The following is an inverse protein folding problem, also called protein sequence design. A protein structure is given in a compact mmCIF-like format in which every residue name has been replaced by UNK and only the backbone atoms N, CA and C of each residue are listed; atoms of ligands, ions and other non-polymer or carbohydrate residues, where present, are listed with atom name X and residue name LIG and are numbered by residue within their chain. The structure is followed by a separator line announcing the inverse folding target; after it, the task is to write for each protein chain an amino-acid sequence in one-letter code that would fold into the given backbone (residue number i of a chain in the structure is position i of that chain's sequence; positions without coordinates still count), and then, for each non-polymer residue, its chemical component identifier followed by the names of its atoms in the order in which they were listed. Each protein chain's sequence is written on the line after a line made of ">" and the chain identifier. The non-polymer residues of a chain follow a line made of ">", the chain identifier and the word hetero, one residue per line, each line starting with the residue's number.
data_IF_468664495534
#
_entry.id   IF_468664495534
#
_cell.length_a   1.000
_cell.length_b   1.000
_cell.length_c   1.000
_cell.angle_alpha   90.00
_cell.angle_beta   90.00
_cell.angle_gamma   90.00
#
_symmetry.space_group_name_H-M   'P 1'
#
loop_
_entity.id
_entity.type
_entity.pdbx_description
1 polymer ?
#
# COMPACT_ATOMS: atom_id res chain seq x y z
N UNK A 1 -18.51 -18.60 -9.07
CA UNK A 1 -17.28 -18.97 -8.92
C UNK A 1 -16.56 -17.78 -9.77
N UNK A 2 -16.44 -16.44 -9.25
CA UNK A 2 -15.36 -15.41 -9.25
C UNK A 2 -14.47 -15.94 -8.58
N UNK A 3 -13.22 -15.34 -8.69
CA UNK A 3 -12.11 -15.55 -8.57
C UNK A 3 -11.58 -14.12 -8.17
N UNK A 4 -10.42 -13.81 -6.91
CA UNK A 4 -9.99 -13.14 -6.47
C UNK A 4 -8.43 -13.28 -5.84
N UNK A 5 -7.58 -12.64 -6.50
CA UNK A 5 -6.30 -12.92 -6.25
C UNK A 5 -5.47 -11.95 -5.25
N UNK A 6 -4.84 -12.33 -4.08
CA UNK A 6 -4.33 -11.87 -2.81
C UNK A 6 -2.85 -12.24 -3.16
N UNK A 7 -2.32 -11.70 -1.92
CA UNK A 7 -0.67 -11.69 -1.90
C UNK A 7 -0.16 -12.08 -0.49
N UNK A 8 0.33 -12.84 -0.18
CA UNK A 8 1.25 -12.98 1.23
C UNK A 8 2.28 -11.76 1.76
N UNK A 9 2.20 -10.90 0.83
CA UNK A 9 2.73 -9.50 1.18
C UNK A 9 2.61 -8.25 1.56
N UNK A 10 0.51 -8.44 1.30
CA UNK A 10 -0.41 -7.73 1.33
C UNK A 10 -0.51 -6.98 3.21
N UNK A 11 -0.97 -6.08 3.44
CA UNK A 11 -1.72 -6.05 4.57
C UNK A 11 -2.94 -6.69 4.82
N UNK A 12 -2.89 -7.04 6.35
CA UNK A 12 -4.45 -8.05 6.18
C UNK A 12 -5.73 -7.16 6.08
N UNK A 13 -5.90 -5.97 5.50
CA UNK A 13 -6.99 -5.10 5.55
C UNK A 13 -7.37 -5.37 3.71
N UNK A 14 -6.38 -5.64 2.96
CA UNK A 14 -6.45 -6.25 1.94
C UNK A 14 -6.53 -7.42 1.84
N UNK A 15 -6.31 -8.24 2.08
CA UNK A 15 -6.63 -9.57 2.23
C UNK A 15 -7.95 -10.17 2.61
N UNK A 16 -8.08 -9.44 4.16
CA UNK A 16 -9.51 -10.30 4.94
C UNK A 16 -10.95 -10.14 4.52
N UNK A 17 -11.03 -8.78 3.74
CA UNK A 17 -12.21 -8.75 2.99
C UNK A 17 -12.79 -9.71 2.35
N UNK A 18 -11.79 -10.54 1.38
CA UNK A 18 -12.11 -11.61 0.49
C UNK A 18 -12.41 -12.90 1.28
N UNK A 19 -11.79 -12.81 2.21
CA UNK A 19 -12.01 -14.24 2.41
C UNK A 19 -12.92 -14.53 4.01
N UNK A 20 -13.60 -13.02 4.22
CA UNK A 20 -14.59 -13.04 5.37
C UNK A 20 -15.87 -12.71 4.71
N UNK A 21 -15.87 -12.56 3.37
CA UNK A 21 -17.32 -11.89 2.89
C UNK A 21 -18.13 -13.54 2.83
N UNK A 22 -19.70 -12.71 2.93
CA UNK A 22 -20.56 -13.45 3.48
C UNK A 22 -20.71 -14.68 1.99
N UNK A 23 -20.79 -14.08 0.90
CA UNK A 23 -20.03 -15.05 0.16
C UNK A 23 -18.96 -14.83 -0.71
N UNK A 24 -18.28 -15.69 -0.10
CA UNK A 24 -17.09 -15.57 -0.43
C UNK A 24 -16.32 -15.73 -1.98
N UNK A 25 -15.40 -15.39 -2.73
CA UNK A 25 -15.34 -15.25 -4.10
C UNK A 25 -14.01 -16.62 -3.61
N UNK A 26 -13.81 -17.55 -4.70
CA UNK A 26 -12.85 -17.95 -4.67
C UNK A 26 -11.19 -17.03 -4.46
N UNK A 27 -10.82 -17.14 -3.57
CA UNK A 27 -9.60 -16.84 -3.40
C UNK A 27 -8.24 -17.66 -3.66
N UNK A 28 -7.35 -16.91 -4.26
CA UNK A 28 -6.26 -17.28 -4.85
C UNK A 28 -5.05 -16.70 -4.28
N UNK A 29 -3.48 -16.88 -3.55
CA UNK A 29 -2.84 -16.61 -3.14
C UNK A 29 -1.56 -16.65 -3.87
N UNK A 30 -1.03 -15.66 -4.25
CA UNK A 30 0.28 -15.02 -4.79
C UNK A 30 1.25 -15.05 -4.01
N UNK A 31 2.31 -16.18 -3.91
CA UNK A 31 3.12 -16.24 -3.09
C UNK A 31 4.44 -15.76 -3.34
N UNK A 32 5.25 -14.45 -2.14
CA UNK A 32 6.27 -14.15 -2.60
C UNK A 32 7.23 -15.59 -2.49
N UNK A 33 8.61 -15.31 -3.31
CA UNK A 33 9.73 -16.05 -3.90
C UNK A 33 10.85 -15.64 -3.20
N UNK A 34 11.47 -15.73 -2.48
CA UNK A 34 13.11 -14.97 -1.98
C UNK A 34 12.61 -13.74 -1.54
N UNK A 35 11.37 -13.31 -0.99
CA UNK A 35 11.26 -12.14 -0.61
C UNK A 35 10.77 -11.52 -1.40
N UNK A 36 10.12 -11.71 -3.01
CA UNK A 36 9.93 -10.63 -4.01
C UNK A 36 8.64 -11.64 -4.20
N UNK A 37 7.46 -10.82 -5.54
CA UNK A 37 6.67 -11.19 -6.16
C UNK A 37 6.95 -11.09 -7.73
N UNK A 38 6.82 -11.96 -8.13
CA UNK A 38 7.32 -12.30 -10.04
C UNK A 38 6.25 -12.51 -10.68
N UNK A 39 6.50 -12.30 -11.46
CA UNK A 39 5.44 -11.65 -12.75
C UNK A 39 5.09 -13.03 -13.29
N UNK A 40 5.98 -13.91 -13.50
CA UNK A 40 5.99 -15.42 -14.03
C UNK A 40 4.80 -16.23 -12.68
N UNK A 41 5.15 -16.11 -11.40
CA UNK A 41 4.83 -16.91 -10.80
C UNK A 41 2.65 -16.59 -10.14
N UNK A 42 2.69 -15.46 -10.88
CA UNK A 42 1.06 -14.52 -10.98
C UNK A 42 0.51 -15.45 -11.99
N UNK A 43 1.07 -15.74 -13.01
CA UNK A 43 0.21 -15.84 -14.45
C UNK A 43 -0.87 -17.07 -14.52
N UNK A 44 0.05 -18.31 -13.76
CA UNK A 44 -0.72 -19.61 -13.55
C UNK A 44 -2.35 -19.39 -12.82
N UNK A 45 -2.03 -18.50 -12.02
CA UNK A 45 -3.44 -18.21 -11.18
C UNK A 45 -4.46 -17.62 -11.84
N UNK A 46 -4.16 -16.94 -13.00
CA UNK A 46 -5.22 -16.08 -13.57
C UNK A 46 -6.13 -16.93 -14.32
N UNK A 47 -6.87 -16.39 -14.59
CA UNK A 47 -8.27 -17.06 -15.47
C UNK A 47 -9.18 -16.22 -16.11
N UNK A 48 -10.01 -16.36 -16.61
CA UNK A 48 -11.56 -15.90 -17.29
C UNK A 48 -12.28 -16.09 -16.28
N UNK A 49 -12.11 -16.40 -15.06
CA UNK A 49 -12.92 -16.24 -14.11
C UNK A 49 -12.33 -14.97 -12.93
N UNK A 50 -11.41 -14.83 -12.91
CA UNK A 50 -10.40 -13.88 -11.90
C UNK A 50 -11.13 -12.31 -12.91
N UNK A 51 -11.59 -11.86 -11.30
CA UNK A 51 -12.61 -10.59 -11.08
C UNK A 51 -11.66 -9.59 -10.71
N UNK A 52 -10.85 -9.85 -9.88
CA UNK A 52 -9.89 -8.68 -9.12
C UNK A 52 -8.24 -9.41 -8.77
N UNK A 53 -7.55 -8.44 -9.19
CA UNK A 53 -6.30 -8.69 -8.21
C UNK A 53 -5.93 -7.89 -7.61
N UNK A 54 -5.80 -8.08 -6.45
CA UNK A 54 -5.30 -6.80 -5.12
C UNK A 54 -4.17 -7.12 -4.61
N UNK A 55 -3.35 -5.76 -4.56
CA UNK A 55 -1.87 -5.99 -4.71
C UNK A 55 -1.38 -4.92 -3.62
N UNK A 56 -0.33 -4.59 -3.07
CA UNK A 56 0.27 -3.54 -2.66
C UNK A 56 1.46 -3.10 -3.44
N UNK A 57 1.83 -1.72 -3.54
CA UNK A 57 2.97 -1.17 -4.62
C UNK A 57 3.98 -1.40 -3.83
N UNK A 58 4.30 -1.40 -2.65
CA UNK A 58 5.16 -1.59 -1.85
C UNK A 58 4.56 -2.45 -0.21
N UNK A 59 5.24 -3.21 -0.29
CA UNK A 59 5.11 -4.18 1.29
C UNK A 59 5.23 -3.17 2.48
N UNK A 60 4.33 -3.52 3.34
CA UNK A 60 4.35 -3.23 4.66
C UNK A 60 5.41 -4.46 5.13
N UNK A 61 5.42 -5.32 4.47
CA UNK A 61 5.61 -6.47 5.60
C UNK A 61 7.25 -6.52 5.41
N UNK A 62 8.25 -6.39 4.26
CA UNK A 62 9.63 -6.62 3.80
C UNK A 62 10.05 -5.81 3.00
N UNK A 63 9.26 -4.36 2.54
CA UNK A 63 9.50 -3.31 1.86
C UNK A 63 9.61 -3.64 0.55
N UNK A 64 9.50 -4.82 0.08
CA UNK A 64 9.08 -5.29 -1.45
C UNK A 64 8.53 -4.45 -2.51
N UNK A 65 8.82 -4.02 -2.79
CA UNK A 65 8.27 -2.95 -4.20
C UNK A 65 8.19 -3.95 -5.38
N UNK A 66 7.21 -3.69 -6.07
CA UNK A 66 6.18 -4.36 -6.71
C UNK A 66 6.65 -3.81 -7.99
N UNK A 67 7.32 -4.99 -9.22
CA UNK A 67 7.97 -4.09 -10.54
C UNK A 67 6.28 -4.16 -11.16
N UNK A 68 5.59 -3.15 -11.44
CA UNK A 68 4.84 -2.75 -11.89
C UNK A 68 4.49 -3.15 -13.48
N UNK A 69 5.38 -2.68 -14.26
CA UNK A 69 4.83 -2.96 -15.85
C UNK A 69 4.96 -4.31 -16.20
N UNK A 70 5.42 -5.76 -15.29
CA UNK A 70 5.19 -6.77 -16.01
C UNK A 70 4.39 -7.39 -15.11
N UNK A 71 3.88 -7.08 -14.00
CA UNK A 71 2.74 -7.70 -13.70
C UNK A 71 1.55 -7.38 -14.16
N UNK A 72 0.95 -5.94 -14.56
CA UNK A 72 0.17 -5.43 -15.38
C UNK A 72 -0.25 -6.00 -16.43
N UNK A 73 1.07 -5.94 -17.02
CA UNK A 73 0.87 -7.09 -18.32
C UNK A 73 0.33 -8.13 -18.36
N UNK A 74 1.08 -8.83 -17.08
CA UNK A 74 0.62 -10.60 -17.30
C UNK A 74 -1.25 -10.19 -16.58
N UNK A 75 -1.67 -9.64 -15.94
CA UNK A 75 -2.92 -9.61 -15.39
C UNK A 75 -3.80 -8.72 -17.05
N UNK A 76 -3.21 -8.65 -17.87
CA UNK A 76 -3.99 -7.77 -18.97
C UNK A 76 -4.09 -8.91 -19.97
N UNK A 77 -2.81 -9.56 -19.99
CA UNK A 77 -3.06 -11.31 -21.02
C UNK A 77 -3.66 -12.03 -20.86
N UNK A 78 -3.63 -12.07 -19.14
CA UNK A 78 -4.39 -13.48 -18.63
C UNK A 78 -5.71 -13.47 -18.01
N UNK A 79 -6.10 -12.44 -17.41
CA UNK A 79 -7.32 -11.77 -17.09
C UNK A 79 -7.66 -11.07 -17.48
N UNK A 80 -7.94 -10.08 -18.89
CA UNK A 80 -8.02 -8.95 -19.20
C UNK A 80 -9.31 -8.17 -18.69
N UNK A 81 -10.22 -8.93 -18.05
CA UNK A 81 -11.46 -8.53 -17.07
C UNK A 81 -11.32 -8.08 -15.83
N UNK A 82 -10.14 -8.55 -15.39
CA UNK A 82 -9.94 -8.50 -13.99
C UNK A 82 -9.74 -7.00 -13.58
N UNK A 83 -10.14 -6.81 -12.46
CA UNK A 83 -10.04 -5.35 -11.87
C UNK A 83 -8.67 -5.16 -11.10
N UNK A 84 -8.06 -4.52 -11.21
CA UNK A 84 -6.87 -4.37 -10.20
C UNK A 84 -7.02 -3.32 -9.28
N UNK A 85 -6.76 -3.51 -8.14
CA UNK A 85 -6.62 -3.17 -6.68
C UNK A 85 -5.50 -2.23 -6.23
N UNK A 86 -4.58 -1.15 -6.22
CA UNK A 86 -3.57 -0.98 -5.70
C UNK A 86 -3.68 -0.41 -4.47
N UNK A 87 -2.70 -1.22 -3.56
CA UNK A 87 -3.15 -0.23 -2.24
C UNK A 87 -1.51 0.36 -2.15
N UNK A 88 -1.06 1.23 -2.67
CA UNK A 88 0.08 2.51 -2.12
C UNK A 88 0.67 3.21 -0.73
N UNK A 89 -0.38 2.80 0.00
CA UNK A 89 -0.21 3.34 1.64
C UNK A 89 1.26 3.54 1.82
N UNK A 90 1.86 2.60 1.23
CA UNK A 90 3.71 2.69 1.67
C UNK A 90 4.50 3.37 0.55
N UNK A 91 3.47 4.00 -0.26
CA UNK A 91 4.57 4.37 -1.73
C UNK A 91 4.15 6.11 -1.46
N UNK A 92 2.59 6.34 -1.75
CA UNK A 92 2.30 7.51 -2.31
C UNK A 92 2.72 8.42 -0.72
N UNK A 93 3.56 9.48 -1.24
CA UNK A 93 4.27 10.80 -0.67
C UNK A 93 5.41 10.64 0.04
N UNK A 94 6.03 8.92 -0.67
CA UNK A 94 7.77 8.92 -0.14
C UNK A 94 8.34 8.19 -1.57
N UNK A 95 8.09 7.96 -2.47
CA UNK A 95 8.24 7.93 -3.68
C UNK A 95 6.93 8.50 -4.82
N UNK A 96 7.57 8.35 -6.57
CA UNK A 96 6.75 8.70 -7.76
C UNK A 96 5.82 7.39 -7.82
N UNK A 97 4.80 7.67 -8.11
CA UNK A 97 3.63 6.48 -7.99
C UNK A 97 3.96 5.97 -9.78
N UNK A 98 4.89 4.71 -10.50
CA UNK A 98 4.24 4.64 -11.63
C UNK A 98 3.69 3.36 -12.28
N UNK A 99 2.95 3.05 -10.90
CA UNK A 99 1.84 2.79 -11.73
C UNK A 99 0.21 3.48 -12.68
N UNK A 100 0.33 2.16 -13.65
CA UNK A 100 -0.66 2.20 -14.52
C UNK A 100 -1.47 1.60 -14.93
N UNK A 101 -2.87 1.96 -15.19
CA UNK A 101 -3.87 1.23 -15.70
C UNK A 101 -4.28 -0.24 -14.82
N UNK A 102 -4.02 0.68 -13.54
CA UNK A 102 -4.90 0.25 -12.20
C UNK A 102 -6.50 1.18 -12.37
N UNK A 103 -7.17 0.09 -11.43
CA UNK A 103 -8.98 0.22 -11.47
C UNK A 103 -9.25 1.08 -10.06
N UNK A 104 -8.69 0.48 -9.18
CA UNK A 104 -8.84 1.36 -7.53
C UNK A 104 -7.71 1.54 -7.14
N UNK A 105 -7.59 2.10 -6.53
CA UNK A 105 -6.16 3.11 -5.90
C UNK A 105 -6.64 3.49 -4.31
N UNK A 106 -5.63 3.00 -3.46
CA UNK A 106 -6.27 2.76 -1.88
C UNK A 106 -4.89 3.25 -1.07
N UNK A 107 -5.19 4.63 -0.40
CA UNK A 107 -4.02 5.01 0.70
C UNK A 107 -4.30 5.41 1.56
N UNK A 108 -4.03 4.59 3.18
CA UNK A 108 -4.03 5.71 4.15
C UNK A 108 -3.46 6.65 4.04
N UNK A 109 -3.80 7.41 5.41
CA UNK A 109 -3.57 8.99 5.09
C UNK A 109 -2.85 9.14 6.39
N UNK A 110 -2.19 8.40 7.21
CA UNK A 110 -1.33 8.39 7.96
C UNK A 110 0.09 8.16 8.46
N UNK A 111 0.40 7.90 6.96
CA UNK A 111 1.71 6.90 7.27
C UNK A 111 2.54 8.03 6.15
N UNK A 112 2.74 7.96 4.83
CA UNK A 112 4.24 8.66 4.39
C UNK A 112 3.42 9.83 3.44
N UNK A 113 2.14 10.08 3.69
CA UNK A 113 1.67 11.53 3.26
C UNK A 113 1.32 12.00 4.62
N UNK A 114 2.14 11.85 5.88
CA UNK A 114 2.21 12.39 7.23
C UNK A 114 0.75 13.41 6.99
N UNK A 115 -0.18 12.56 7.09
CA UNK A 115 -1.81 13.04 7.64
C UNK A 115 -2.03 12.76 9.02
N UNK A 116 -3.55 12.27 9.58
CA UNK A 116 -3.64 11.97 10.50
C UNK A 116 -4.76 10.35 10.10
N UNK A 117 -4.99 9.94 11.57
CA UNK A 117 -5.70 8.42 11.44
C UNK A 117 -7.00 8.88 10.62
N UNK A 118 -7.59 7.47 10.60
CA UNK A 118 -9.39 8.21 10.49
C UNK A 118 -9.74 8.27 9.28
N UNK A 119 -8.56 8.11 8.28
CA UNK A 119 -9.14 8.68 6.63
C UNK A 119 -8.38 7.86 5.61
N UNK A 120 -8.36 7.71 4.22
CA UNK A 120 -8.45 6.81 3.08
C UNK A 120 -9.06 7.69 1.82
N UNK A 121 -7.50 7.50 1.16
CA UNK A 121 -7.85 8.08 -0.03
C UNK A 121 -7.93 7.01 -1.11
N UNK A 122 -9.28 7.38 -1.84
CA UNK A 122 -9.39 6.27 -2.72
C UNK A 122 -9.14 6.99 -4.26
N UNK A 123 -8.56 6.98 -5.33
CA UNK A 123 -8.24 6.98 -6.55
C UNK A 123 -9.29 5.76 -7.35
N UNK A 124 -9.72 6.90 -8.28
CA UNK A 124 -10.72 5.52 -9.32
C UNK A 124 -10.54 6.53 -11.16
N UNK A 125 -10.00 6.31 -11.67
CA UNK A 125 -9.92 6.55 -12.92
C UNK A 125 -11.54 6.77 -13.49
N UNK A 126 -11.27 7.97 -14.45
CA UNK A 126 -12.20 8.18 -14.74
C UNK A 126 -13.65 7.60 -15.78
N UNK A 127 -12.59 6.97 -16.81
CA UNK A 127 -13.01 5.69 -17.19
C UNK A 127 -13.87 4.35 -16.36
N UNK A 128 -13.38 4.32 -15.33
CA UNK A 128 -13.85 3.42 -14.50
C UNK A 128 -15.14 3.76 -13.70
N UNK A 129 -16.10 5.19 -13.65
CA UNK A 129 -16.88 5.41 -13.46
C UNK A 129 -18.21 4.08 -12.48
N UNK A 130 -17.96 2.92 -13.37
CA UNK A 130 -19.27 2.45 -12.67
C UNK A 130 -18.48 1.26 -11.35
N UNK A 131 -17.73 1.92 -11.23
CA UNK A 131 -17.28 1.37 -9.80
C UNK A 131 -17.63 2.10 -8.61
N UNK A 132 -18.57 1.71 -7.88
CA UNK A 132 -19.02 1.89 -6.58
C UNK A 132 -19.19 1.37 -5.26
N UNK A 133 -19.55 1.96 -4.41
CA UNK A 133 -20.08 1.14 -2.94
C UNK A 133 -21.20 0.89 -2.44
N UNK A 134 -21.54 -0.76 -2.24
CA UNK A 134 -22.73 -0.97 -1.91
C UNK A 134 -23.48 -0.51 -0.28
N UNK A 135 -21.77 -0.04 0.67
CA UNK A 135 -22.04 0.41 1.60
C UNK A 135 -23.47 1.44 2.32
N UNK A 136 -23.85 1.18 3.12
CA UNK A 136 -25.02 1.52 4.10
C UNK A 136 -24.57 3.39 4.15
N UNK A 137 -25.29 4.19 4.11
CA UNK A 137 -24.67 5.65 4.59
C UNK A 137 -25.80 6.28 3.59
N UNK A 138 -25.47 7.61 3.55
CA UNK A 138 -26.49 9.22 3.04
C UNK A 138 -25.43 9.96 2.11
N UNK A 139 -24.63 10.33 2.43
CA UNK A 139 -23.36 11.47 2.12
C UNK A 139 -22.85 10.86 0.33
N UNK A 140 -22.99 9.40 0.26
CA UNK A 140 -22.69 9.62 -0.92
C UNK A 140 -23.97 8.95 -1.90
N UNK A 141 -25.04 9.09 -1.31
CA UNK A 141 -25.83 9.07 -2.11
C UNK A 141 -26.56 10.53 -3.16
N UNK A 142 -26.94 10.05 -4.29
CA UNK A 142 -27.68 11.29 -5.08
C UNK A 142 -28.52 11.92 -4.70
N UNK A 143 -29.88 11.30 -4.16
CA UNK A 143 -30.78 11.02 -4.14
C UNK A 143 -31.40 11.23 -2.65
N UNK A 144 -30.41 11.54 -1.39
CA UNK A 144 -30.54 11.29 0.27
C UNK A 144 -30.87 12.29 0.59
N UNK A 145 -31.88 13.44 -0.21
CA UNK A 145 -32.86 14.63 0.36
C UNK A 145 -34.16 14.16 -0.59
N UNK A 146 -34.16 13.58 -1.44
CA UNK A 146 -35.36 13.87 -2.25
C UNK A 146 -36.37 13.03 -2.07
N UNK A 147 -37.54 13.18 -2.40
CA UNK A 147 -38.63 12.57 -1.74
C UNK A 147 -38.95 10.82 -1.74
N UNK A 148 -37.78 10.37 -2.77
CA UNK A 148 -37.84 8.95 -2.81
C UNK A 148 -36.66 8.27 -2.35
N UNK A 149 -36.04 9.30 -1.63
CA UNK A 149 -35.03 8.45 -0.63
C UNK A 149 -35.19 7.27 0.14
N UNK A 150 -36.88 6.97 0.34
CA UNK A 150 -37.43 5.71 1.45
C UNK A 150 -37.26 4.45 0.34
N UNK A 151 -37.69 4.73 -0.78
CA UNK A 151 -38.20 3.46 -1.79
C UNK A 151 -36.91 3.26 -2.45
N UNK A 152 -35.31 4.05 -2.74
CA UNK A 152 -34.36 3.28 -3.53
C UNK A 152 -33.45 4.71 -3.02
N UNK A 153 -31.65 3.96 -3.14
CA UNK A 153 -30.39 4.18 -2.81
C UNK A 153 -29.96 4.33 -4.63
N UNK A 154 -29.58 5.88 -4.72
CA UNK A 154 -29.03 6.31 -5.79
C UNK A 154 -27.36 6.40 -5.35
N UNK A 155 -26.68 5.29 -5.25
CA UNK A 155 -25.00 6.18 -5.26
C UNK A 155 -24.33 7.10 -6.15
N UNK A 156 -23.50 7.55 -5.79
CA UNK A 156 -22.79 8.51 -6.57
C UNK A 156 -21.85 7.61 -7.45
N UNK A 157 -21.56 7.71 -8.42
CA UNK A 157 -20.52 7.05 -8.92
C UNK A 157 -19.19 7.34 -8.62
N UNK A 158 -18.21 5.94 -9.10
CA UNK A 158 -16.99 6.31 -8.84
C UNK A 158 -15.91 6.66 -7.32
N UNK A 159 -15.69 7.05 -7.32
CA UNK A 159 -14.33 7.31 -5.87
C UNK A 159 -15.57 8.09 -4.91
N UNK A 160 -16.68 9.10 -5.71
CA UNK A 160 -17.26 9.71 -4.62
C UNK A 160 -18.27 8.99 -4.12
N UNK A 161 -18.67 7.71 -4.53
CA UNK A 161 -19.14 6.65 -3.74
C UNK A 161 -19.05 6.41 -2.34
N UNK A 162 -18.06 6.19 -1.87
CA UNK A 162 -16.76 5.84 -0.89
C UNK A 162 -16.84 6.66 -0.46
N UNK A 163 -17.59 8.13 -0.18
CA UNK A 163 -17.60 8.94 0.88
C UNK A 163 -19.27 8.47 1.65
N UNK A 164 -18.92 7.65 2.53
CA UNK A 164 -20.50 7.32 2.81
C UNK A 164 -21.05 7.88 3.80
N UNK A 165 -20.43 8.86 4.87
CA UNK A 165 -21.09 9.04 6.05
C UNK A 165 -20.53 10.53 6.17
N UNK A 166 -20.70 11.46 6.79
CA UNK A 166 -20.26 13.10 7.08
C UNK A 166 -18.71 13.02 7.34
N UNK A 167 -17.93 13.43 6.05
CA UNK A 167 -16.45 13.71 6.38
C UNK A 167 -16.50 14.20 7.80
N UNK A 168 -14.65 13.25 8.36
CA UNK A 168 -13.86 14.31 9.01
C UNK A 168 -13.64 15.32 8.59
N UNK A 169 -14.01 16.59 8.16
CA UNK A 169 -13.27 17.68 7.92
C UNK A 169 -11.99 18.04 8.88
N UNK A 170 -11.83 17.70 10.05
CA UNK A 170 -10.83 17.96 10.61
C UNK A 170 -9.56 17.34 9.72
N UNK A 171 -9.92 16.34 9.82
CA UNK A 171 -8.72 15.22 9.06
C UNK A 171 -8.57 15.71 7.83
N UNK A 172 -9.47 15.92 7.09
CA UNK A 172 -9.17 16.71 5.70
C UNK A 172 -8.56 17.71 5.58
N UNK A 173 -8.87 18.39 6.78
CA UNK A 173 -8.00 19.89 6.52
C UNK A 173 -5.97 19.53 7.11
N UNK A 174 -6.37 18.91 7.83
CA UNK A 174 -4.83 18.13 8.39
C UNK A 174 -4.38 17.36 7.02
N UNK A 175 -4.91 16.58 6.54
CA UNK A 175 -4.34 16.29 5.47
C UNK A 175 -4.02 16.79 3.78
N UNK A 176 -5.07 17.59 3.67
CA UNK A 176 -4.63 19.07 2.79
C UNK A 176 -3.20 19.53 3.22
N UNK A 177 -2.97 20.03 4.34
CA UNK A 177 -1.58 20.71 4.93
C UNK A 177 -1.10 19.62 4.29
N UNK A 178 -0.92 18.33 5.20
CA UNK A 178 0.29 17.35 4.94
C UNK A 178 0.41 17.47 3.44
N UNK A 179 -0.47 16.81 2.16
CA UNK A 179 -0.46 17.06 0.83
C UNK A 179 0.69 18.22 0.61
N UNK A 180 0.16 19.47 0.84
CA UNK A 180 0.56 20.84 0.52
C UNK A 180 2.29 20.92 0.65
N UNK A 181 2.36 20.06 1.81
CA UNK A 181 3.80 20.56 1.96
C UNK A 181 4.62 19.28 1.67
N UNK A 182 3.92 18.17 1.35
CA UNK A 182 4.86 17.00 0.49
C UNK A 182 4.75 17.68 -0.81
N UNK A 183 4.04 18.18 -1.51
CA UNK A 183 3.90 18.74 -2.85
C UNK A 183 4.36 20.44 -2.66
N UNK A 184 4.89 21.18 -1.88
CA UNK A 184 6.09 22.01 -1.38
C UNK A 184 7.15 21.34 -1.90
N UNK A 185 7.37 20.59 -1.21
CA UNK A 185 8.79 19.88 -0.93
C UNK A 185 9.38 18.96 -2.42
N UNK A 186 8.23 18.55 -2.59
CA UNK A 186 8.34 17.42 -4.24
C UNK A 186 8.80 15.94 -3.74
N UNK A 187 7.94 15.34 -4.41
CA UNK A 187 7.77 13.49 -3.85
C UNK A 187 9.67 13.08 -4.52
N UNK A 188 9.80 13.14 -5.92
CA UNK A 188 11.21 13.21 -6.22
C UNK A 188 12.63 13.67 -5.32
N UNK A 189 12.14 15.22 -4.89
CA UNK A 189 13.12 15.18 -4.12
C UNK A 189 13.11 14.59 -2.66
N UNK A 190 12.03 13.84 -2.08
CA UNK A 190 12.01 13.45 -0.74
C UNK A 190 12.57 11.54 -1.31
N UNK A 191 12.38 11.18 -2.59
CA UNK A 191 12.85 9.83 -3.12
C UNK A 191 14.69 9.73 -3.23
N UNK A 192 15.22 11.57 -3.64
CA UNK A 192 16.69 11.51 -3.89
C UNK A 192 17.15 12.19 -2.68
N UNK A 193 16.49 12.33 -1.85
CA UNK A 193 17.51 12.31 -0.19
C UNK A 193 17.62 11.11 0.60
N UNK A 194 16.21 10.15 0.47
CA UNK A 194 16.18 9.00 1.05
C UNK A 194 16.24 7.85 0.74
N UNK A 195 16.73 7.41 -0.36
CA UNK A 195 17.00 6.45 -1.18
C UNK A 195 18.65 6.43 -0.75
N UNK A 196 19.46 7.38 -1.03
CA UNK A 196 20.80 6.67 -0.53
C UNK A 196 20.96 6.41 1.30
N UNK A 197 20.18 6.99 1.41
CA UNK A 197 20.01 6.18 3.30
C UNK A 197 18.92 4.90 3.22
N UNK A 198 18.56 4.80 2.72
CA UNK A 198 18.13 3.33 2.21
C UNK A 198 19.38 2.22 1.86
N UNK A 199 19.75 2.24 0.87
CA UNK A 199 21.35 1.96 0.06
C UNK A 199 21.91 1.67 1.57
N UNK A 200 22.37 2.76 2.07
CA UNK A 200 23.43 2.65 3.32
C UNK A 200 22.98 2.01 4.06
N UNK A 201 21.77 1.99 4.77
CA UNK A 201 21.23 1.30 5.65
C UNK A 201 20.94 -0.57 5.14
N UNK A 202 21.13 -0.62 3.92
CA UNK A 202 20.85 -2.31 3.83
C UNK A 202 22.93 -2.57 3.34
N UNK A 203 23.47 -1.88 2.91
CA UNK A 203 24.74 -2.45 3.08
C UNK A 203 25.13 -2.36 4.53
N UNK A 204 24.78 -1.58 5.19
CA UNK A 204 25.03 -1.55 6.92
C UNK A 204 24.54 -2.67 7.33
N UNK A 205 23.81 -3.42 6.97
CA UNK A 205 22.55 -4.70 7.51
C UNK A 205 23.61 -6.25 7.05
N UNK A 206 24.35 -5.65 5.88
CA UNK A 206 25.53 -7.19 4.94
C UNK A 206 26.23 -7.00 5.67
N UNK A 207 26.45 -5.78 6.09
CA UNK A 207 28.51 -5.60 7.04
C UNK A 207 28.19 -6.84 8.38
N UNK A 208 27.36 -5.96 8.89
CA UNK A 208 26.80 -6.88 10.41
C UNK A 208 26.27 -8.32 10.03
N UNK A 209 26.67 -8.73 8.73
CA UNK A 209 25.44 -10.21 8.52
C UNK A 209 24.23 -10.67 8.21
N UNK A 210 23.71 -9.32 8.58
CA UNK A 210 22.36 -9.27 8.40
C UNK A 210 21.43 -9.30 6.95
N UNK A 211 20.46 -10.46 6.56
CA UNK A 211 20.09 -10.30 5.19
C UNK A 211 18.96 -9.68 5.33
N UNK A 212 18.67 -8.73 4.12
CA UNK A 212 16.96 -8.36 4.56
C UNK A 212 16.16 -8.93 3.62
N UNK A 213 14.93 -8.68 3.91
CA UNK A 213 14.21 -9.89 3.51
C UNK A 213 13.31 -9.89 2.41
N UNK A 214 13.85 -8.59 1.45
CA UNK A 214 13.51 -8.10 0.32
C UNK A 214 15.18 -7.28 -0.36
N UNK A 215 15.52 -7.33 -1.95
CA UNK A 215 16.65 -6.61 -2.28
C UNK A 215 15.91 -5.07 -2.45
N UNK A 216 16.95 -4.21 -2.23
CA UNK A 216 16.10 -2.76 -3.14
C UNK A 216 17.24 -3.04 -4.14
N UNK A 217 16.61 -2.54 -5.30
CA UNK A 217 17.00 -2.24 -6.71
C UNK A 217 17.50 -0.77 -6.71
N UNK A 218 19.05 -0.37 -7.30
CA UNK A 218 19.30 0.88 -8.22
C UNK A 218 17.48 1.42 -8.59
N UNK A 219 17.14 2.24 -8.57
CA UNK A 219 15.83 2.97 -9.10
C UNK A 219 14.37 2.19 -9.00
N UNK A 220 14.57 0.83 -7.70
CA UNK A 220 13.15 0.93 -7.41
C UNK A 220 13.08 0.52 -6.11
N UNK A 221 14.17 1.61 -5.38
CA UNK A 221 14.19 1.63 -3.98
C UNK A 221 12.54 2.27 -3.25
N UNK A 222 12.35 1.47 -1.55
CA UNK A 222 11.08 1.40 -1.51
C UNK A 222 11.55 2.33 -0.02
N UNK A 223 10.74 2.79 0.81
CA UNK A 223 11.47 3.54 1.98
C UNK A 223 11.68 2.75 3.16
N UNK A 224 11.23 1.29 2.76
CA UNK A 224 10.90 -0.15 4.01
C UNK A 224 11.87 -1.06 3.84
N UNK A 225 12.76 -1.53 4.63
CA UNK A 225 13.82 -2.15 5.03
C UNK A 225 13.22 -3.14 6.10
N UNK A 226 14.10 -5.07 6.42
CA UNK A 226 13.31 -5.62 7.11
C UNK A 226 14.56 -6.90 7.43
N UNK A 227 14.47 -7.38 8.24
CA UNK A 227 15.36 -8.17 8.19
C UNK A 227 14.89 -9.35 9.32
N UNK A 228 14.94 -10.67 9.63
CA UNK A 228 14.86 -11.39 10.49
C UNK A 228 16.28 -11.82 11.54
N UNK A 229 15.64 -12.13 13.04
CA UNK A 229 16.90 -12.33 13.99
C UNK A 229 15.78 -13.24 15.11
N UNK A 230 16.86 -14.20 15.65
CA UNK A 230 16.48 -15.05 16.55
C UNK A 230 16.62 -14.35 17.83
N UNK A 231 17.40 -13.13 18.41
CA UNK A 231 17.30 -11.97 19.34
C UNK A 231 16.55 -10.81 18.71
N UNK A 232 15.29 -10.93 17.94
CA UNK A 232 15.18 -9.50 17.57
C UNK A 232 14.54 -8.75 18.84
N UNK A 233 13.99 -9.38 19.64
CA UNK A 233 13.59 -8.80 20.76
C UNK A 233 14.64 -7.69 21.77
N UNK A 234 15.94 -8.53 21.62
CA UNK A 234 16.82 -8.06 22.40
C UNK A 234 17.19 -7.24 21.78
N UNK A 235 17.58 -6.82 20.29
CA UNK A 235 18.18 -5.64 19.47
C UNK A 235 17.29 -4.74 19.38
N UNK A 236 15.57 -5.43 19.33
CA UNK A 236 14.83 -4.11 19.35
C UNK A 236 14.89 -3.55 20.69
N UNK A 237 15.12 -3.86 22.14
CA UNK A 237 15.30 -3.51 23.67
C UNK A 237 16.72 -2.40 23.75
N UNK A 238 17.57 -2.81 22.99
CA UNK A 238 18.81 -2.09 22.66
C UNK A 238 18.55 -0.67 21.90
N UNK A 239 18.12 -1.13 20.87
CA UNK A 239 17.65 0.09 19.88
C UNK A 239 16.51 1.14 20.47
N UNK A 240 15.54 0.74 21.08
CA UNK A 240 14.72 1.72 21.83
C UNK A 240 15.41 2.56 23.45
N UNK A 241 16.48 1.66 23.82
CA UNK A 241 17.31 1.88 24.51
C UNK A 241 17.96 3.53 24.26
N UNK A 242 18.64 3.17 22.82
CA UNK A 242 19.49 4.39 22.26
C UNK A 242 18.38 5.11 21.67
N UNK A 243 17.56 5.09 21.66
CA UNK A 243 16.37 6.04 21.20
C UNK A 243 15.76 5.97 19.36
N UNK A 244 15.91 4.70 19.15
CA UNK A 244 16.06 4.24 17.36
C UNK A 244 14.95 3.62 17.87
N UNK A 245 13.77 3.51 16.60
CA UNK A 245 12.37 3.46 17.18
C UNK A 245 12.24 2.82 15.59
N UNK A 246 12.13 1.62 15.97
CA UNK A 246 11.85 0.31 14.46
C UNK A 246 10.68 -0.65 14.94
N UNK A 247 10.06 -1.07 14.34
CA UNK A 247 9.19 -2.15 14.23
C UNK A 247 9.43 -3.26 14.32
N UNK A 248 9.25 -4.26 16.00
CA UNK A 248 9.65 -5.76 16.30
C UNK A 248 8.39 -5.91 15.95
N UNK A 249 8.34 -7.03 15.19
CA UNK A 249 7.25 -8.33 15.11
C UNK A 249 7.21 -9.32 14.27
N UNK A 250 7.17 -10.62 15.25
CA UNK A 250 7.03 -11.52 15.14
C UNK A 250 8.67 -12.41 14.13
N UNK A 251 9.19 -11.90 14.99
CA UNK A 251 10.83 -12.26 14.63
C UNK A 251 11.81 -11.03 13.92
N UNK A 252 10.65 -10.40 13.23
CA UNK A 252 11.86 -9.38 12.01
C UNK A 252 11.84 -8.21 13.02
N UNK A 253 12.47 -7.68 12.96
CA UNK A 253 13.25 -5.56 12.79
C UNK A 253 12.64 -5.17 11.29
N UNK A 254 12.01 -4.22 11.35
CA UNK A 254 11.79 -3.43 9.85
C UNK A 254 12.23 -1.73 10.42
N UNK A 255 12.64 -0.96 9.89
CA UNK A 255 13.31 0.38 9.60
C UNK A 255 12.42 1.06 8.29
N UNK A 256 12.04 2.09 8.29
CA UNK A 256 11.31 2.69 7.43
C UNK A 256 11.83 4.28 7.67
N UNK A 257 12.28 4.93 6.42
CA UNK A 257 13.29 6.22 6.24
C UNK A 257 12.16 6.95 5.18
N UNK A 258 11.72 8.49 5.57
CA UNK A 258 11.52 9.21 5.04
C UNK A 258 12.43 10.71 4.69
N UNK A 259 11.57 11.43 3.93
CA UNK A 259 12.63 12.63 4.15
C UNK A 259 12.54 13.47 4.78
N UNK A 260 12.00 13.09 6.28
CA UNK A 260 12.95 13.76 7.10
C UNK A 260 13.88 13.14 8.50
N UNK A 261 14.78 11.61 7.45
CA UNK A 261 15.59 11.52 7.94
C UNK A 261 16.86 11.67 7.90
N UNK A 262 18.36 11.19 8.64
CA UNK A 262 19.43 11.86 8.09
C UNK A 262 20.64 10.64 8.07
N UNK A 263 21.43 10.33 7.64
CA UNK A 263 22.66 9.72 7.83
C UNK A 263 23.15 9.47 9.36
N UNK A 264 22.75 10.45 9.78
CA UNK A 264 23.05 10.69 11.52
C UNK A 264 22.01 9.51 11.91
N UNK A 265 20.64 9.32 11.57
CA UNK A 265 19.79 8.45 11.88
C UNK A 265 20.09 6.85 11.65
N UNK A 266 21.12 6.38 10.41
CA UNK A 266 21.11 5.69 10.24
C UNK A 266 22.91 5.05 10.72
N UNK A 267 23.51 6.10 10.73
CA UNK A 267 24.82 5.38 11.97
C UNK A 267 24.47 5.15 12.93
N UNK A 268 23.12 5.88 13.86
CA UNK A 268 22.82 5.78 15.36
C UNK A 268 22.23 4.22 15.16
N UNK A 269 21.55 3.93 14.05
CA UNK A 269 21.14 2.23 13.92
C UNK A 269 22.27 1.50 13.93
N UNK A 270 23.25 1.75 13.31
CA UNK A 270 24.24 0.63 13.07
C UNK A 270 25.40 0.42 14.19
#
# INVERSE_FOLDING_TARGET
>A
DDEVVITDLDFPAGATPWLNAAAPPTVKLWKARDGALWAEDLGPLLSERTRLVQVSLVSFFNGHRLDWAPFIATVREHAPRAKVAVDVTQALGRMELDCADFDVLISSTHKWVLGVHGGCIVGIPKKENEITTHAGGWFHLENAFDADRFERAVPKLGAASFSVGMPNYAAIYALNAALRYIENVGVANIAAHANPLVAQLEAGLRELGLTPMAMQREGNFSGILAFRHERSEAIHAQLEAAEVHVMNHAGRLRMALHGYNTAADVEKFM
#
